data_IF_555276342384
#
_entry.id   IF_555276342384
#
_cell.length_a   1.000
_cell.length_b   1.000
_cell.length_c   1.000
_cell.angle_alpha   90.00
_cell.angle_beta   90.00
_cell.angle_gamma   90.00
#
_symmetry.space_group_name_H-M   'P 1'
#
loop_
_entity.id
_entity.type
_entity.pdbx_description
1 polymer ?
#
# COMPACT_ATOMS: atom_id res chain seq x y z
N UNK A 1 -14.26 20.99 3.18
CA UNK A 1 -13.51 20.94 2.25
C UNK A 1 -12.88 19.44 3.10
N UNK A 2 -13.48 18.37 2.48
CA UNK A 2 -13.82 16.97 2.86
C UNK A 2 -13.50 16.40 0.97
N UNK A 3 -12.08 15.80 0.42
CA UNK A 3 -11.81 15.39 -0.59
C UNK A 3 -10.70 15.71 -1.22
N UNK A 4 -9.66 16.31 -0.38
CA UNK A 4 -8.02 16.26 -1.30
C UNK A 4 -7.29 15.51 -0.41
N UNK A 5 -7.83 14.76 0.40
CA UNK A 5 -6.87 13.88 1.57
C UNK A 5 -5.98 12.69 0.74
N UNK A 6 -7.08 12.13 -0.06
CA UNK A 6 -6.82 11.18 -0.85
C UNK A 6 -5.86 11.14 -2.30
N UNK A 7 -6.04 12.19 -2.79
CA UNK A 7 -5.52 12.94 -4.21
C UNK A 7 -3.95 12.81 -4.38
N UNK A 8 -3.45 12.62 -5.21
CA UNK A 8 -1.99 12.48 -5.42
C UNK A 8 -1.34 13.58 -6.12
N UNK A 9 -0.76 14.44 -5.17
CA UNK A 9 -0.41 15.88 -5.68
C UNK A 9 1.22 15.67 -6.28
N UNK A 10 1.61 14.54 -6.63
CA UNK A 10 2.89 14.29 -7.11
C UNK A 10 3.02 12.90 -7.44
N UNK A 11 3.23 12.32 -8.10
CA UNK A 11 3.03 11.14 -8.76
C UNK A 11 4.32 10.03 -8.17
N UNK A 12 5.29 11.22 -8.08
CA UNK A 12 6.53 10.26 -7.11
C UNK A 12 7.10 9.74 -6.15
N UNK A 13 5.40 10.24 -5.44
CA UNK A 13 5.23 9.93 -4.19
C UNK A 13 4.58 8.96 -4.14
N UNK A 14 3.72 8.10 -5.35
CA UNK A 14 3.68 6.70 -5.00
C UNK A 14 4.42 5.85 -4.88
N UNK A 15 4.34 4.45 -4.12
CA UNK A 15 5.40 3.82 -3.07
C UNK A 15 4.26 2.06 -3.56
N UNK A 16 4.93 1.10 -4.40
CA UNK A 16 4.88 -0.37 -4.22
C UNK A 16 3.60 -0.41 -3.16
N UNK A 17 3.03 -1.25 -3.32
CA UNK A 17 1.29 -1.33 -3.02
C UNK A 17 0.75 -1.06 -2.48
N UNK A 18 0.99 0.67 -3.02
CA UNK A 18 -0.40 1.84 -3.23
C UNK A 18 -1.39 1.38 -3.47
N UNK A 19 -2.89 1.50 -3.36
CA UNK A 19 -3.99 1.04 -3.97
C UNK A 19 -4.74 2.91 -4.47
N UNK A 20 -4.30 2.42 -6.05
CA UNK A 20 -4.86 3.99 -6.92
C UNK A 20 -6.32 3.55 -7.29
N UNK A 21 -7.34 4.05 -6.94
CA UNK A 21 -8.73 4.53 -8.12
C UNK A 21 -8.23 5.93 -8.59
N UNK A 22 -8.84 5.67 -9.95
CA UNK A 22 -8.88 7.02 -10.90
C UNK A 22 -10.32 7.02 -11.41
N UNK A 23 -11.14 8.46 -11.20
CA UNK A 23 -12.53 8.62 -11.88
C UNK A 23 -12.72 8.30 -13.02
N UNK A 24 -13.29 8.01 -13.53
CA UNK A 24 -13.42 8.49 -15.31
C UNK A 24 -15.11 8.92 -15.49
N UNK A 25 -14.63 10.53 -15.46
CA UNK A 25 -15.90 11.12 -15.91
C UNK A 25 -16.33 11.30 -16.92
N UNK A 26 -15.86 10.65 -18.24
CA UNK A 26 -15.95 10.94 -19.64
C UNK A 26 -17.64 10.09 -19.76
N UNK A 27 -17.79 9.19 -19.28
CA UNK A 27 -19.02 8.10 -19.55
C UNK A 27 -20.03 8.71 -18.35
N UNK A 28 -20.82 9.93 -18.89
CA UNK A 28 -22.18 10.48 -18.32
C UNK A 28 -23.51 9.10 -18.71
N UNK A 29 -24.19 8.73 -18.01
CA UNK A 29 -24.22 9.02 -16.40
C UNK A 29 -23.47 7.97 -15.55
N UNK A 30 -22.84 7.00 -16.06
CA UNK A 30 -22.28 5.82 -15.24
C UNK A 30 -20.82 6.34 -14.90
N UNK A 31 -20.54 6.77 -14.01
CA UNK A 31 -19.18 6.90 -12.93
C UNK A 31 -18.60 5.42 -12.44
N UNK A 32 -17.63 5.26 -13.43
CA UNK A 32 -16.25 4.47 -12.87
C UNK A 32 -15.38 4.29 -12.58
N UNK A 33 -14.95 3.75 -11.27
CA UNK A 33 -13.30 3.85 -10.90
C UNK A 33 -12.70 2.49 -11.32
N UNK A 34 -11.52 3.11 -11.88
CA UNK A 34 -10.71 2.02 -12.29
C UNK A 34 -9.12 2.20 -11.03
N UNK A 35 -9.30 0.46 -10.98
CA UNK A 35 -8.53 0.22 -9.39
C UNK A 35 -7.05 -0.53 -9.94
N UNK A 36 -5.81 -0.44 -9.34
CA UNK A 36 -4.83 -1.01 -9.22
C UNK A 36 -3.84 -0.59 -8.43
N UNK A 37 -2.91 -1.65 -8.44
CA UNK A 37 -1.97 -1.28 -7.09
C UNK A 37 -0.56 -0.96 -7.94
N UNK A 38 0.09 0.10 -7.46
CA UNK A 38 1.27 0.47 -7.63
C UNK A 38 2.44 -0.94 -7.49
N UNK A 39 2.87 -1.15 -8.32
CA UNK A 39 3.78 -2.29 -8.70
C UNK A 39 5.17 -2.01 -8.47
N UNK A 40 5.96 -0.55 -9.38
CA UNK A 40 7.25 -0.41 -9.25
C UNK A 40 7.29 1.09 -8.82
N UNK A 41 7.93 2.22 -8.46
CA UNK A 41 7.82 3.33 -8.53
C UNK A 41 8.97 3.78 -9.54
N UNK A 42 8.50 4.84 -9.91
CA UNK A 42 8.76 5.54 -10.66
C UNK A 42 9.01 7.18 -10.85
N UNK A 43 9.52 7.52 -11.73
CA UNK A 43 9.45 9.27 -11.73
C UNK A 43 8.58 10.30 -12.44
N UNK A 44 8.26 9.07 -13.54
CA UNK A 44 7.34 9.79 -14.80
C UNK A 44 5.79 8.69 -14.95
N UNK A 45 4.83 8.92 -16.01
CA UNK A 45 4.52 8.20 -15.70
C UNK A 45 4.37 6.55 -16.76
N UNK A 46 5.41 6.77 -17.34
CA UNK A 46 5.82 6.05 -18.34
C UNK A 46 6.88 4.90 -17.17
N UNK A 47 7.39 5.66 -15.94
CA UNK A 47 8.28 4.79 -15.44
C UNK A 47 7.55 3.46 -14.20
N UNK A 48 6.48 4.62 -13.67
CA UNK A 48 5.92 3.94 -12.43
C UNK A 48 4.65 2.96 -13.19
N UNK A 49 5.56 1.61 -12.58
CA UNK A 49 4.31 0.74 -13.12
C UNK A 49 3.28 0.17 -11.99
N UNK A 50 1.82 -0.12 -12.98
CA UNK A 50 0.50 -0.41 -11.42
C UNK A 50 0.44 -1.88 -12.21
N UNK A 51 0.08 -2.53 -11.77
CA UNK A 51 -0.87 -3.90 -11.86
C UNK A 51 -2.23 -3.53 -11.55
N UNK A 52 -2.69 -3.84 -12.09
CA UNK A 52 -4.38 -3.90 -12.23
C UNK A 52 -5.25 -5.05 -13.78
N UNK A 53 -6.55 -5.06 -13.80
CA UNK A 53 -7.06 -5.67 -14.86
C UNK A 53 -7.23 -5.33 -15.70
N UNK A 54 -6.54 -5.44 -17.01
CA UNK A 54 -6.50 -4.65 -18.29
C UNK A 54 -6.69 -5.04 -19.75
N UNK A 55 -6.66 -4.76 -20.86
CA UNK A 55 -6.56 -4.92 -21.99
C UNK A 55 -6.29 -3.81 -22.63
N UNK A 56 -5.22 -3.97 -23.58
CA UNK A 56 -4.90 -2.98 -24.54
C UNK A 56 -5.34 -3.10 -25.79
N UNK A 57 -6.26 -3.90 -25.93
CA UNK A 57 -7.51 -3.88 -27.24
C UNK A 57 -8.38 -2.56 -27.05
N UNK A 58 -8.70 -2.01 -28.20
CA UNK A 58 -9.59 -1.12 -28.30
C UNK A 58 -11.27 -1.37 -28.32
N UNK A 59 -11.39 -2.60 -28.86
CA UNK A 59 -12.33 -3.02 -29.11
C UNK A 59 -13.13 -3.45 -27.38
N UNK A 60 -14.71 -3.27 -27.42
CA UNK A 60 -15.30 -3.53 -26.14
C UNK A 60 -15.45 -5.24 -25.93
N UNK A 61 -16.10 -5.92 -26.31
CA UNK A 61 -15.82 -7.20 -26.58
C UNK A 61 -14.47 -7.97 -26.88
N UNK A 62 -13.84 -7.97 -27.03
CA UNK A 62 -12.10 -8.12 -27.25
C UNK A 62 -11.61 -7.55 -26.34
N UNK A 63 -11.70 -6.73 -25.79
CA UNK A 63 -10.78 -5.84 -24.70
C UNK A 63 -11.57 -7.01 -23.09
N UNK A 64 -13.25 -7.18 -23.09
CA UNK A 64 -13.59 -7.98 -22.34
C UNK A 64 -12.66 -9.17 -22.57
N UNK A 65 -12.93 -9.76 -23.18
CA UNK A 65 -12.39 -11.21 -23.72
C UNK A 65 -10.51 -11.27 -22.97
N UNK A 66 -10.04 -10.74 -23.51
CA UNK A 66 -8.74 -10.83 -23.17
C UNK A 66 -8.45 -9.93 -21.91
N UNK A 67 -9.17 -8.99 -21.28
CA UNK A 67 -9.16 -8.48 -20.00
C UNK A 67 -8.67 -9.29 -19.29
N UNK A 68 -7.37 -8.84 -18.48
CA UNK A 68 -6.66 -10.20 -17.21
C UNK A 68 -5.77 -8.94 -16.74
N UNK A 69 -5.44 -9.53 -15.50
CA UNK A 69 -4.42 -8.83 -14.32
C UNK A 69 -3.10 -8.98 -15.10
N UNK A 70 -2.72 -7.58 -15.37
CA UNK A 70 -1.88 -7.38 -15.66
C UNK A 70 -0.40 -6.18 -15.26
N UNK A 71 0.48 -5.82 -15.63
CA UNK A 71 1.18 -4.57 -15.17
C UNK A 71 1.36 -3.83 -16.58
N UNK A 72 0.89 -2.65 -16.04
CA UNK A 72 1.08 -1.52 -17.31
C UNK A 72 1.52 -0.06 -16.83
N UNK A 73 2.16 0.64 -17.81
CA UNK A 73 2.50 2.19 -16.52
C UNK A 73 1.31 2.93 -16.78
N UNK A 74 1.93 3.91 -15.90
CA UNK A 74 0.83 4.06 -15.77
C UNK A 74 -0.02 5.31 -16.19
N UNK A 75 0.73 5.92 -17.61
CA UNK A 75 -0.17 6.23 -18.41
C UNK A 75 -1.40 5.39 -19.05
N UNK A 76 -1.26 4.17 -19.26
CA UNK A 76 -1.91 3.41 -19.56
C UNK A 76 -3.09 2.74 -18.62
N UNK A 77 -2.76 2.73 -16.98
CA UNK A 77 -3.60 2.76 -16.32
C UNK A 77 -4.39 4.02 -16.26
N UNK A 78 -3.97 5.20 -16.62
CA UNK A 78 -4.98 6.62 -16.52
C UNK A 78 -5.71 6.23 -17.76
N UNK A 79 -5.45 5.75 -18.97
CA UNK A 79 -6.43 5.81 -19.72
C UNK A 79 -6.73 7.07 -20.27
N UNK A 80 -6.41 8.30 -20.79
CA UNK A 80 -6.46 9.71 -21.26
C UNK A 80 -7.24 10.12 -19.87
N UNK A 81 -6.95 9.57 -18.96
CA UNK A 81 -7.47 10.51 -17.42
C UNK A 81 -6.67 11.15 -17.06
N UNK A 82 -6.86 12.40 -16.29
CA UNK A 82 -6.24 13.73 -15.63
C UNK A 82 -5.61 12.82 -14.32
N UNK A 83 -4.79 13.14 -13.96
CA UNK A 83 -3.56 12.68 -12.76
C UNK A 83 -4.40 13.57 -11.88
N UNK A 84 -4.99 14.79 -11.89
CA UNK A 84 -5.60 15.06 -11.09
C UNK A 84 -6.85 14.83 -10.40
N UNK A 85 -7.80 13.22 -10.92
CA UNK A 85 -8.42 12.69 -10.60
C UNK A 85 -7.93 11.02 -10.18
N UNK A 86 -6.48 11.29 -10.07
CA UNK A 86 -5.95 9.87 -8.99
C UNK A 86 -5.93 10.21 -7.52
N UNK A 87 -6.40 8.88 -7.18
CA UNK A 87 -6.33 8.76 -5.69
C UNK A 87 -5.50 7.51 -5.40
N UNK A 88 -4.95 7.79 -4.10
CA UNK A 88 -4.81 6.79 -3.27
C UNK A 88 -5.64 6.53 -2.47
N UNK A 89 -6.29 4.89 -2.59
CA UNK A 89 -7.31 4.27 -1.56
C UNK A 89 -7.12 4.40 -0.13
N UNK A 90 -7.80 4.64 0.56
CA UNK A 90 -7.36 4.60 2.10
C UNK A 90 -7.73 3.60 3.27
N UNK A 91 -7.32 2.91 4.01
CA UNK A 91 -7.67 2.10 4.44
C UNK A 91 -7.68 1.92 6.14
N UNK A 92 -8.01 1.15 7.23
CA UNK A 92 -8.51 1.32 8.63
C UNK A 92 -9.65 2.47 8.69
N UNK A 93 -9.94 2.80 8.24
CA UNK A 93 -11.08 4.26 8.51
C UNK A 93 -11.81 4.14 9.55
N UNK A 94 -12.97 5.10 10.19
CA UNK A 94 -14.02 5.01 10.81
C UNK A 94 -15.52 5.14 9.88
N UNK A 95 -16.36 4.22 10.52
CA UNK A 95 -17.68 4.03 9.61
C UNK A 95 -18.39 5.53 9.47
N UNK A 96 -17.95 6.25 9.69
CA UNK A 96 -18.64 7.50 9.80
C UNK A 96 -18.03 8.10 8.45
N UNK A 97 -16.54 8.05 8.20
CA UNK A 97 -15.57 8.34 7.29
C UNK A 97 -16.21 7.82 5.98
N UNK A 98 -16.38 6.14 6.19
CA UNK A 98 -16.19 5.22 5.57
C UNK A 98 -17.63 6.24 4.53
N UNK A 99 -19.02 6.15 5.39
CA UNK A 99 -20.04 6.65 4.80
C UNK A 99 -19.97 7.62 4.03
N UNK A 100 -19.27 8.77 4.21
CA UNK A 100 -18.68 10.51 3.78
C UNK A 100 -18.60 9.97 2.70
N UNK A 101 -17.53 9.41 2.63
CA UNK A 101 -16.61 9.21 1.45
C UNK A 101 -17.21 8.65 0.41
N UNK A 102 -16.81 9.56 -0.50
CA UNK A 102 -16.92 8.68 -2.36
C UNK A 102 -16.56 7.20 -2.70
N UNK A 103 -17.41 6.38 -3.01
CA UNK A 103 -17.39 4.95 -3.35
C UNK A 103 -15.79 4.59 -3.84
N UNK A 104 -14.98 3.34 -2.98
CA UNK A 104 -14.08 2.87 -3.79
C UNK A 104 -12.92 4.02 -2.92
N UNK A 105 -13.15 4.78 -2.43
CA UNK A 105 -11.65 6.13 -2.30
C UNK A 105 -11.82 5.50 -0.86
N UNK A 106 -12.34 4.43 -0.10
CA UNK A 106 -12.21 4.62 1.90
C UNK A 106 -12.34 3.52 1.78
N UNK A 107 -12.01 2.34 2.33
CA UNK A 107 -12.44 1.46 3.62
C UNK A 107 -12.12 1.07 4.44
N UNK A 108 -13.04 0.59 5.90
CA UNK A 108 -12.92 0.14 6.72
C UNK A 108 -11.86 -1.08 7.35
N UNK A 109 -11.83 -2.28 5.97
CA UNK A 109 -11.32 -3.18 6.24
C UNK A 109 -9.44 -2.71 6.47
N UNK A 110 -8.74 -3.29 7.11
CA UNK A 110 -7.42 -3.08 7.44
C UNK A 110 -6.46 -3.51 5.74
N UNK A 111 -5.48 -3.05 6.09
CA UNK A 111 -4.41 -3.20 4.52
C UNK A 111 -3.19 -4.05 5.74
N UNK A 112 -3.23 -5.18 4.53
CA UNK A 112 -1.75 -5.84 4.37
C UNK A 112 -0.49 -5.08 4.45
N UNK A 113 0.31 -5.51 4.80
CA UNK A 113 2.12 -5.26 4.39
C UNK A 113 2.11 -5.07 3.09
N UNK A 114 2.57 -4.01 2.26
CA UNK A 114 3.05 -4.03 0.73
C UNK A 114 3.68 -5.27 0.14
N UNK A 115 4.45 -5.71 0.80
CA UNK A 115 4.88 -7.18 0.58
C UNK A 115 3.89 -8.33 0.32
N UNK A 116 3.23 -8.16 1.06
CA UNK A 116 2.11 -9.32 1.05
C UNK A 116 0.67 -8.71 -0.01
N UNK A 117 0.66 -7.39 -0.40
CA UNK A 117 0.19 -6.88 -1.40
C UNK A 117 0.53 -7.27 -2.86
N UNK A 118 1.78 -7.35 -2.98
CA UNK A 118 2.29 -7.44 -3.69
C UNK A 118 2.71 -8.83 -4.26
N UNK A 119 3.05 -9.80 -3.11
CA UNK A 119 2.90 -10.94 -3.44
C UNK A 119 1.80 -11.73 -3.52
N UNK A 120 0.14 -11.06 -3.78
CA UNK A 120 -0.91 -11.63 -4.02
C UNK A 120 -1.07 -10.65 -5.69
N UNK A 121 -0.61 -9.81 -5.59
CA UNK A 121 -0.72 -9.04 -7.22
C UNK A 121 0.16 -9.99 -8.10
N UNK A 122 1.43 -11.08 -7.66
CA UNK A 122 2.00 -11.43 -8.45
C UNK A 122 1.67 -12.83 -8.97
N UNK A 123 0.70 -13.50 -7.64
CA UNK A 123 0.11 -14.50 -7.55
C UNK A 123 -1.31 -14.52 -9.09
N UNK A 124 -1.81 -13.40 -8.41
CA UNK A 124 -3.01 -13.24 -9.89
C UNK A 124 -2.17 -12.86 -11.37
N UNK A 125 -1.05 -12.77 -11.42
CA UNK A 125 -0.64 -12.16 -12.85
C UNK A 125 -1.22 -13.13 -13.81
N UNK A 126 -1.61 -12.65 -14.95
CA UNK A 126 -2.30 -13.16 -16.31
C UNK A 126 -3.11 -14.18 -15.85
N UNK A 127 -4.00 -14.21 -14.75
CA UNK A 127 -5.54 -14.53 -14.36
C UNK A 127 -6.77 -13.47 -14.67
N UNK A 128 -7.70 -14.13 -14.94
CA UNK A 128 -9.24 -13.26 -15.32
C UNK A 128 -9.57 -13.23 -16.56
N UNK A 129 -8.53 -14.02 -17.57
CA UNK A 129 -8.66 -13.62 -19.19
C UNK A 129 -10.16 -14.04 -19.21
N UNK A 130 -11.17 -13.41 -19.73
CA UNK A 130 -12.78 -14.03 -20.44
C UNK A 130 -13.70 -13.57 -18.83
N UNK A 131 -13.16 -13.29 -18.02
CA UNK A 131 -14.26 -13.61 -16.33
C UNK A 131 -14.13 -12.24 -16.36
N UNK A 132 -13.69 -11.14 -16.69
CA UNK A 132 -13.71 -9.48 -16.15
C UNK A 132 -15.28 -8.63 -16.38
N UNK A 133 -15.91 -9.23 -15.12
CA UNK A 133 -17.24 -8.50 -15.42
C UNK A 133 -17.57 -6.68 -14.00
N UNK A 134 -17.95 -6.12 -14.60
CA UNK A 134 -18.26 -4.85 -14.38
C UNK A 134 -18.70 -4.36 -12.99
N UNK A 135 -20.01 -5.25 -13.07
CA UNK A 135 -20.64 -5.56 -11.77
C UNK A 135 -20.29 -6.55 -10.99
N UNK A 136 -19.44 -7.50 -11.23
CA UNK A 136 -18.98 -8.72 -9.89
C UNK A 136 -17.71 -8.88 -9.94
N UNK A 137 -16.72 -9.17 -10.47
CA UNK A 137 -15.58 -9.34 -10.39
C UNK A 137 -15.02 -8.23 -11.50
N UNK A 138 -14.67 -6.92 -10.51
CA UNK A 138 -14.47 -5.68 -11.38
C UNK A 138 -12.87 -5.20 -11.12
N UNK A 139 -12.01 -4.22 -11.28
CA UNK A 139 -10.63 -3.68 -10.92
C UNK A 139 -11.06 -3.45 -9.39
N UNK A 140 -12.37 -3.37 -8.64
CA UNK A 140 -11.73 -2.71 -7.50
C UNK A 140 -11.89 -4.13 -6.56
N UNK A 141 -12.30 -5.45 -6.89
CA UNK A 141 -12.34 -6.71 -6.62
C UNK A 141 -11.32 -7.07 -6.40
N UNK A 142 -10.53 -7.05 -7.56
CA UNK A 142 -9.36 -7.33 -7.37
C UNK A 142 -7.53 -6.97 -6.30
N UNK A 143 -8.23 -5.15 -6.31
CA UNK A 143 -6.86 -4.47 -5.74
C UNK A 143 -7.59 -4.51 -4.10
N UNK A 144 -9.03 -5.04 -3.90
CA UNK A 144 -9.35 -4.80 -2.29
C UNK A 144 -9.00 -6.23 -1.77
N UNK A 145 -8.74 -7.35 -2.78
CA UNK A 145 -8.19 -8.76 -2.49
C UNK A 145 -7.26 -8.93 -2.10
N UNK A 146 -5.85 -8.18 -2.80
CA UNK A 146 -4.83 -8.04 -2.97
C UNK A 146 -3.89 -7.28 -1.64
N UNK A 147 -5.50 -6.07 -1.35
CA UNK A 147 -5.26 -5.14 0.18
C UNK A 147 -5.15 -5.57 1.14
N UNK A 148 -6.15 -6.44 0.84
CA UNK A 148 -6.92 -7.36 2.61
C UNK A 148 -6.83 -8.72 2.49
N UNK A 149 -7.01 -9.50 1.48
CA UNK A 149 -7.40 -10.77 1.23
C UNK A 149 -8.77 -11.08 1.43
N UNK A 150 -9.95 -10.30 1.29
CA UNK A 150 -11.42 -10.28 1.61
C UNK A 150 -11.60 -10.05 0.00
N UNK A 151 -12.46 -11.23 0.00
CA UNK A 151 -13.21 -11.16 -1.50
C UNK A 151 -14.13 -10.32 -1.25
N UNK A 152 -14.71 -9.80 -0.61
CA UNK A 152 -15.84 -9.25 -0.35
C UNK A 152 -15.75 -7.69 -0.51
N UNK A 153 -16.08 -6.62 -1.42
CA UNK A 153 -16.23 -5.65 -1.31
C UNK A 153 -17.63 -4.94 -1.39
N UNK A 154 -17.47 -3.38 -1.61
CA UNK A 154 -19.17 -2.44 -1.65
C UNK A 154 -19.54 -2.90 -2.70
N UNK A 155 -19.27 -3.18 -4.08
CA UNK A 155 -19.75 -3.12 -4.92
C UNK A 155 -21.03 -4.39 -4.95
N UNK A 156 -20.30 -5.36 -4.23
CA UNK A 156 -21.19 -6.53 -4.68
C UNK A 156 -22.27 -6.77 -2.96
N UNK A 157 -23.79 -6.94 -3.49
CA UNK A 157 -24.15 -7.41 -2.58
C UNK A 157 -23.96 -9.04 -2.11
N UNK A 158 -23.59 -10.02 -3.16
CA UNK A 158 -23.10 -10.93 -2.48
C UNK A 158 -21.84 -11.31 -1.73
N UNK A 159 -21.47 -12.25 -1.25
CA UNK A 159 -20.09 -12.39 -0.53
C UNK A 159 -19.87 -13.76 -1.78
N UNK A 160 -18.69 -13.94 -1.89
CA UNK A 160 -18.03 -15.03 -3.25
C UNK A 160 -18.20 -16.45 -2.30
N UNK A 161 -17.94 -17.25 -2.98
CA UNK A 161 -17.87 -19.06 -2.43
C UNK A 161 -16.15 -18.94 -2.11
N UNK A 162 -15.73 -18.30 -3.33
CA UNK A 162 -13.70 -18.91 -3.16
C UNK A 162 -12.84 -18.17 -2.50
N UNK A 163 -12.11 -18.58 -1.79
CA UNK A 163 -10.99 -18.14 -1.26
C UNK A 163 -10.67 -17.30 -2.00
N UNK A 164 -9.69 -17.71 -3.39
CA UNK A 164 -9.06 -16.72 -4.18
C UNK A 164 -9.89 -15.82 -5.53
N UNK A 165 -9.46 -14.40 -6.20
CA UNK A 165 -10.34 -14.28 -7.21
C UNK A 165 -9.53 -15.24 -8.62
N UNK A 166 -10.42 -15.85 -8.93
CA UNK A 166 -10.26 -16.86 -10.07
C UNK A 166 -9.95 -18.28 -9.95
N UNK A 167 -10.17 -18.65 -8.46
CA UNK A 167 -9.70 -19.80 -7.87
C UNK A 167 -9.83 -21.22 -8.74
N UNK A 168 -10.96 -21.33 -9.88
CA UNK A 168 -11.25 -22.36 -10.86
C UNK A 168 -9.94 -22.49 -11.87
N UNK A 169 -9.11 -21.34 -12.44
CA UNK A 169 -8.25 -21.48 -12.86
C UNK A 169 -6.68 -21.70 -12.32
N UNK A 170 -6.72 -22.01 -11.19
CA UNK A 170 -5.71 -22.08 -10.30
C UNK A 170 -5.10 -23.55 -9.80
N UNK A 171 -4.49 -23.87 -9.59
CA UNK A 171 -3.94 -25.40 -9.02
C UNK A 171 -4.14 -25.07 -7.26
N UNK A 172 -4.46 -26.06 -6.48
CA UNK A 172 -4.37 -26.19 -5.08
C UNK A 172 -3.39 -25.87 -3.96
N UNK A 173 -2.29 -27.12 -5.18
CA UNK A 173 -0.77 -26.29 -4.50
C UNK A 173 -0.41 -25.02 -5.11
N UNK A 174 -0.25 -24.52 -5.62
CA UNK A 174 -0.10 -22.96 -6.22
C UNK A 174 -1.16 -21.93 -5.02
N UNK A 175 -2.21 -22.63 -4.82
CA UNK A 175 -2.82 -21.20 -3.34
C UNK A 175 -1.84 -21.79 -2.24
N UNK A 176 -1.91 -23.29 -1.85
CA UNK A 176 -0.78 -23.27 -0.81
C UNK A 176 0.55 -22.35 -0.99
N UNK A 177 1.27 -22.53 -1.84
CA UNK A 177 2.62 -22.11 -2.38
C UNK A 177 2.46 -20.47 -1.68
N UNK A 178 1.39 -19.50 -2.53
CA UNK A 178 1.06 -18.45 -2.18
C UNK A 178 1.29 -18.17 -0.49
N UNK A 179 -0.01 -18.89 0.19
CA UNK A 179 -0.34 -18.73 1.46
C UNK A 179 0.99 -19.18 2.34
N UNK A 180 1.70 -19.91 2.16
CA UNK A 180 2.83 -20.24 3.02
C UNK A 180 4.26 -19.08 2.58
N UNK A 181 3.77 -18.24 1.23
CA UNK A 181 5.26 -16.95 0.74
C UNK A 181 4.33 -16.11 1.72
N UNK A 182 3.03 -16.03 1.54
CA UNK A 182 2.28 -14.62 2.39
C UNK A 182 2.61 -15.15 4.22
N UNK A 183 2.43 -16.04 4.54
CA UNK A 183 2.70 -15.94 5.95
C UNK A 183 4.46 -16.21 6.35
N UNK A 184 5.23 -16.45 5.62
CA UNK A 184 6.41 -16.31 5.92
C UNK A 184 6.79 -14.56 5.55
N UNK A 185 6.36 -13.39 5.30
CA UNK A 185 5.74 -11.95 5.34
C UNK A 185 5.71 -11.70 6.57
N UNK A 186 4.40 -12.16 6.80
CA UNK A 186 4.34 -12.57 8.69
C UNK A 186 4.63 -12.43 9.53
N UNK A 187 5.03 -13.32 9.28
CA UNK A 187 6.19 -13.77 10.50
C UNK A 187 7.60 -13.08 10.82
N UNK A 188 7.92 -12.15 9.57
CA UNK A 188 8.98 -11.91 9.69
C UNK A 188 8.28 -9.74 10.53
N UNK A 189 7.33 -9.74 10.11
CA UNK A 189 6.45 -8.46 10.75
C UNK A 189 6.43 -8.63 12.31
N UNK A 190 6.09 -9.83 12.23
CA UNK A 190 5.72 -10.50 13.94
C UNK A 190 6.80 -10.59 14.44
N UNK A 191 7.87 -10.93 14.11
CA UNK A 191 9.10 -10.31 14.83
C UNK A 191 9.12 -9.19 15.48
N UNK A 192 9.11 -8.13 14.59
CA UNK A 192 9.44 -6.72 14.71
C UNK A 192 8.47 -6.05 15.39
N UNK A 193 6.90 -6.66 15.50
CA UNK A 193 6.24 -5.85 16.09
C UNK A 193 6.43 -7.00 17.62
N UNK A 194 6.45 -8.07 18.38
CA UNK A 194 7.05 -8.51 19.17
C UNK A 194 8.53 -7.76 20.06
N UNK A 195 9.05 -7.51 19.01
CA UNK A 195 10.19 -6.62 19.89
C UNK A 195 9.93 -5.11 20.08
N UNK A 196 8.98 -4.78 19.57
CA UNK A 196 8.60 -3.25 19.58
C UNK A 196 7.68 -3.10 20.75
N UNK A 197 6.98 -4.11 21.18
CA UNK A 197 6.09 -4.29 22.52
C UNK A 197 6.84 -4.92 23.60
N UNK A 198 8.08 -5.16 23.27
CA UNK A 198 9.21 -5.21 24.45
C UNK A 198 10.00 -4.45 24.97
N UNK A 199 9.58 -3.17 24.09
CA UNK A 199 9.88 -1.83 24.76
C UNK A 199 8.60 -1.36 25.00
N UNK A 200 7.68 -1.65 25.32
CA UNK A 200 6.68 -0.96 25.77
C UNK A 200 6.96 -0.46 27.36
N UNK A 201 6.86 0.66 28.13
CA UNK A 201 7.28 1.20 29.28
C UNK A 201 8.44 1.74 29.26
N UNK A 202 9.30 1.32 28.10
CA UNK A 202 10.54 1.59 28.25
C UNK A 202 11.12 2.96 27.52
N UNK A 203 12.29 3.67 28.19
CA UNK A 203 12.98 4.64 27.56
C UNK A 203 13.23 4.44 26.21
N UNK A 204 13.24 5.58 25.41
CA UNK A 204 13.60 5.57 23.98
C UNK A 204 13.84 6.54 23.15
N UNK A 205 14.90 6.24 22.14
CA UNK A 205 15.14 7.29 21.13
C UNK A 205 14.62 7.27 20.32
N UNK A 206 14.17 7.82 18.59
CA UNK A 206 14.01 7.97 17.80
C UNK A 206 14.62 8.57 17.04
N UNK A 207 15.15 7.39 15.67
CA UNK A 207 16.70 7.39 15.13
C UNK A 207 15.56 7.76 13.74
N UNK A 208 15.58 8.60 12.70
CA UNK A 208 15.53 8.65 11.56
C UNK A 208 16.29 7.00 10.93
N UNK A 209 15.54 6.00 10.03
CA UNK A 209 15.59 4.67 9.30
C UNK A 209 16.64 4.91 8.36
N UNK A 210 17.81 4.58 8.22
CA UNK A 210 19.08 4.75 7.50
C UNK A 210 19.90 5.71 7.54
N UNK A 211 20.02 6.40 9.15
CA UNK A 211 20.63 7.54 9.34
C UNK A 211 21.95 6.49 10.52
N UNK A 212 22.54 6.82 10.87
CA UNK A 212 23.57 6.05 11.99
C UNK A 212 23.42 7.38 13.25
N UNK A 213 23.28 8.43 13.32
CA UNK A 213 23.11 9.38 14.31
C UNK A 213 22.63 10.37 14.13
N UNK A 214 21.16 10.23 13.22
CA UNK A 214 20.25 11.48 13.02
C UNK A 214 18.85 10.77 14.12
N UNK A 215 18.60 11.42 14.84
CA UNK A 215 17.87 11.34 15.93
C UNK A 215 16.60 12.86 15.93
N UNK A 216 15.53 11.99 16.34
CA UNK A 216 14.18 13.49 16.54
C UNK A 216 14.64 14.14 17.81
N UNK A 217 14.53 15.40 18.09
CA UNK A 217 14.71 16.13 19.11
C UNK A 217 13.72 17.10 19.41
N UNK A 218 13.68 17.58 20.44
CA UNK A 218 12.52 18.49 21.06
C UNK A 218 13.34 20.28 21.02
N UNK A 219 12.53 20.78 20.05
CA UNK A 219 12.99 22.67 20.14
C UNK A 219 12.46 23.36 21.49
N UNK A 220 12.98 24.70 21.86
CA UNK A 220 12.64 25.24 23.09
C UNK A 220 10.78 25.51 22.90
N UNK A 221 10.60 25.85 21.69
CA UNK A 221 8.99 26.20 21.16
C UNK A 221 8.33 25.16 20.95
N UNK A 222 9.13 23.66 21.51
CA UNK A 222 7.77 22.42 21.60
C UNK A 222 7.77 21.93 19.75
N UNK A 223 8.31 22.31 19.07
CA UNK A 223 8.15 21.44 17.88
C UNK A 223 9.32 20.61 17.84
N UNK A 224 8.95 19.83 17.44
CA UNK A 224 9.92 18.79 16.98
C UNK A 224 10.54 18.82 15.41
N UNK A 225 11.84 18.18 15.56
CA UNK A 225 12.72 18.23 14.82
C UNK A 225 13.39 17.14 14.55
N UNK A 226 14.24 17.02 13.69
CA UNK A 226 15.62 16.30 13.87
C UNK A 226 16.87 16.59 13.85
N UNK A 227 17.60 16.52 14.23
CA UNK A 227 19.40 16.56 14.10
C UNK A 227 19.81 15.42 14.75
N UNK A 228 21.19 15.74 13.80
CA UNK A 228 22.41 14.64 13.63
C UNK A 228 22.98 15.00 15.47
N UNK A 229 23.55 14.07 16.00
CA UNK A 229 23.71 13.63 17.83
C UNK A 229 25.35 13.97 17.07
N UNK A 230 25.71 15.02 17.27
CA UNK A 230 27.42 15.49 18.04
C UNK A 230 28.52 14.93 18.50
N UNK A 231 29.04 14.16 18.75
CA UNK A 231 29.80 13.68 19.75
C UNK A 231 30.59 15.20 20.39
N UNK A 232 30.43 16.08 20.18
CA UNK A 232 31.16 16.92 20.73
C UNK A 232 31.16 18.15 21.39
N UNK A 233 29.67 18.69 21.29
CA UNK A 233 29.06 20.27 21.80
C UNK A 233 28.05 19.78 22.56
N UNK A 234 28.21 19.83 24.17
CA UNK A 234 27.10 19.39 24.69
C UNK A 234 26.53 20.83 25.55
N UNK A 235 26.70 22.37 24.42
CA UNK A 235 26.65 23.80 24.92
C UNK A 235 25.31 23.95 24.54
N UNK A 236 24.53 23.68 23.36
CA UNK A 236 23.02 23.13 23.02
C UNK A 236 21.75 22.50 23.36
N UNK A 237 21.22 22.46 24.41
CA UNK A 237 20.38 21.86 24.41
C UNK A 237 19.01 21.34 23.23
N UNK A 238 19.70 21.91 22.17
CA UNK A 238 18.14 21.58 20.88
C UNK A 238 19.20 20.54 20.41
N UNK A 239 20.36 19.99 20.25
CA UNK A 239 20.93 19.09 19.25
C UNK A 239 20.21 17.27 20.27
N UNK A 240 20.48 17.79 21.55
CA UNK A 240 20.10 16.52 22.16
C UNK A 240 19.13 15.62 21.85
N UNK A 241 19.27 14.19 21.57
CA UNK A 241 18.44 13.23 21.19
C UNK A 241 17.07 13.14 21.83
N UNK A 242 15.73 13.32 21.57
CA UNK A 242 14.78 13.58 22.60
C UNK A 242 14.70 11.92 23.58
N UNK A 243 14.03 11.89 24.39
CA UNK A 243 13.82 10.74 25.30
C UNK A 243 12.71 10.42 25.55
N UNK A 244 11.63 9.40 25.08
CA UNK A 244 10.71 9.44 25.04
C UNK A 244 10.44 8.11 25.93
N UNK A 245 9.87 8.22 26.86
CA UNK A 245 8.88 6.57 27.21
C UNK A 245 7.57 6.44 26.14
N UNK A 246 7.93 5.13 25.58
CA UNK A 246 7.38 4.88 24.81
C UNK A 246 5.94 3.86 25.78
N UNK A 247 4.56 3.75 25.04
CA UNK A 247 3.35 3.24 25.50
C UNK A 247 3.28 2.41 23.88
N UNK A 248 3.64 1.22 23.72
CA UNK A 248 3.09 -0.12 22.87
C UNK A 248 1.98 -0.88 22.99
N UNK A 249 0.54 -0.89 21.93
CA UNK A 249 0.17 -1.93 21.64
C UNK A 249 0.22 -2.80 20.35
N UNK A 250 -0.19 -3.92 19.88
CA UNK A 250 -0.40 -4.79 18.99
C UNK A 250 -1.97 -5.07 18.51
N UNK A 251 -2.97 -4.86 17.94
CA UNK A 251 -3.81 -5.80 17.46
C UNK A 251 -3.76 -6.90 16.53
N UNK A 252 -3.09 -6.73 15.60
CA UNK A 252 -2.73 -7.49 14.31
C UNK A 252 -0.98 -7.25 14.29
N UNK A 253 -0.86 -8.55 13.51
CA UNK A 253 0.46 -8.40 12.72
C UNK A 253 1.50 -7.02 12.30
N UNK A 254 0.99 -6.44 11.83
CA UNK A 254 1.21 -5.52 10.95
C UNK A 254 0.91 -3.79 11.47
N UNK A 255 0.27 -3.81 12.80
CA UNK A 255 -0.10 -2.64 13.50
C UNK A 255 -0.06 -2.44 14.47
N UNK A 256 0.67 -1.50 15.28
CA UNK A 256 1.13 -1.07 16.24
C UNK A 256 1.02 0.40 16.61
N UNK A 257 0.13 0.47 17.27
CA UNK A 257 -0.20 1.23 18.04
C UNK A 257 1.11 1.74 19.27
N UNK A 258 1.74 3.13 18.45
CA UNK A 258 2.29 3.73 19.64
C UNK A 258 2.39 5.08 20.34
N UNK A 259 2.40 5.47 21.16
CA UNK A 259 2.52 6.93 21.98
C UNK A 259 4.00 7.08 22.49
N UNK A 260 4.44 8.69 22.55
CA UNK A 260 5.69 9.18 22.38
C UNK A 260 5.69 10.11 23.87
N UNK A 261 6.02 9.61 24.87
CA UNK A 261 5.66 11.23 25.97
C UNK A 261 6.73 11.23 26.11
N UNK A 262 7.23 12.81 26.68
CA UNK A 262 8.68 13.03 27.23
C UNK A 262 8.58 12.70 28.62
N UNK A 263 9.85 11.75 28.84
CA UNK A 263 9.83 11.35 30.25
C UNK A 263 10.24 12.00 30.99
N UNK A 264 9.01 11.78 32.45
CA UNK A 264 8.91 12.23 33.47
C UNK A 264 7.70 13.90 33.46
N UNK A 265 7.27 13.78 32.33
CA UNK A 265 6.39 15.10 31.66
C UNK A 265 5.27 14.39 31.57
N UNK A 266 4.38 15.16 31.64
CA UNK A 266 2.56 14.82 30.62
C UNK A 266 2.64 15.17 29.40
N UNK A 267 3.88 15.20 28.74
CA UNK A 267 3.39 16.29 27.10
C UNK A 267 4.11 14.82 26.40
N UNK A 268 3.32 14.47 25.22
CA UNK A 268 2.96 13.91 24.44
C UNK A 268 3.23 14.56 23.01
N UNK A 269 3.71 13.58 22.01
CA UNK A 269 4.45 13.72 20.63
C UNK A 269 2.86 14.14 20.00
N UNK A 270 1.98 15.41 19.09
CA UNK A 270 1.02 15.07 18.42
C UNK A 270 0.95 15.05 16.92
N UNK A 271 0.43 14.67 16.41
CA UNK A 271 -0.02 15.34 15.01
C UNK A 271 -0.92 16.30 15.27
N UNK A 272 -1.16 17.50 14.01
CA UNK A 272 -1.95 18.82 14.61
C UNK A 272 -2.91 18.17 14.88
N UNK A 273 -3.89 19.48 15.35
CA UNK A 273 -5.04 19.47 15.79
C UNK A 273 -5.92 20.32 14.67
N UNK A 274 -7.63 19.59 14.08
CA UNK A 274 -7.92 20.08 13.09
C UNK A 274 -7.77 21.47 12.18
N UNK A 275 -7.54 22.40 13.32
CA UNK A 275 -8.50 23.78 13.63
C UNK A 275 -6.84 24.55 13.60
N UNK A 276 -5.44 24.08 13.34
CA UNK A 276 -4.37 24.78 13.60
C UNK A 276 -4.10 25.37 12.14
N UNK A 277 -3.58 26.50 11.56
CA UNK A 277 -2.46 26.93 10.19
C UNK A 277 -1.30 26.23 10.19
N UNK A 278 -0.79 25.27 10.95
CA UNK A 278 1.12 25.12 11.18
C UNK A 278 0.69 23.27 11.01
N UNK A 279 1.17 22.89 9.55
CA UNK A 279 1.58 21.20 9.48
C UNK A 279 2.89 20.79 10.64
N UNK A 280 3.19 21.64 11.18
CA UNK A 280 4.23 20.98 12.11
C UNK A 280 4.05 20.12 13.01
N UNK A 281 4.48 19.06 13.82
CA UNK A 281 4.16 18.30 14.58
C UNK A 281 4.98 18.61 16.37
N UNK A 282 4.34 18.74 17.00
CA UNK A 282 4.77 19.43 18.12
C UNK A 282 4.19 18.39 19.81
N UNK A 283 5.13 18.57 20.45
CA UNK A 283 4.69 18.10 22.12
C UNK A 283 4.07 18.92 22.52
N UNK A 284 2.64 18.29 23.44
CA UNK A 284 1.76 19.17 23.88
C UNK A 284 0.99 18.38 25.59
N UNK A 285 0.64 18.91 26.27
CA UNK A 285 0.07 18.31 27.25
C UNK A 285 -1.04 17.61 27.25
N UNK A 286 -0.96 16.04 27.79
CA UNK A 286 -2.74 15.76 28.17
C UNK A 286 -3.43 16.28 28.29
N UNK A 287 -4.61 16.51 27.33
CA UNK A 287 -6.05 17.13 28.13
C UNK A 287 -7.40 16.26 27.75
N UNK A 288 -8.08 15.62 28.75
CA UNK A 288 -9.24 14.89 28.38
C UNK A 288 -10.63 15.28 27.19
N UNK A 289 -10.30 16.72 26.86
CA UNK A 289 -11.34 17.13 26.18
C UNK A 289 -10.64 17.23 24.98
N UNK A 290 -8.85 16.97 24.41
CA UNK A 290 -8.74 16.23 23.36
C UNK A 290 -8.90 14.81 22.76
N UNK A 291 -9.73 14.07 23.36
CA UNK A 291 -9.75 12.90 23.39
C UNK A 291 -9.11 11.90 23.82
N UNK A 292 -8.51 10.62 23.77
CA UNK A 292 -7.61 9.72 24.74
C UNK A 292 -7.05 10.10 24.36
N UNK A 293 -5.61 9.86 25.73
CA UNK A 293 -4.42 10.61 26.38
C UNK A 293 -3.09 9.59 25.27
N UNK A 294 -2.13 10.76 24.93
CA UNK A 294 -1.14 10.21 23.92
C UNK A 294 -1.61 9.68 22.68
N UNK A 295 -2.19 10.51 21.54
CA UNK A 295 -2.34 10.25 20.21
C UNK A 295 -1.93 9.39 19.24
N UNK A 296 -2.18 8.48 19.22
CA UNK A 296 -1.68 7.42 18.56
C UNK A 296 -1.27 7.29 17.15
N UNK A 297 0.30 6.98 17.17
CA UNK A 297 0.43 6.84 15.95
C UNK A 297 0.63 5.45 15.53
N UNK A 298 0.11 4.88 14.45
CA UNK A 298 0.07 3.41 13.90
C UNK A 298 1.70 3.28 13.23
N UNK A 299 2.64 2.48 14.62
CA UNK A 299 3.66 2.23 13.65
C UNK A 299 4.03 0.89 12.47
N UNK A 300 4.20 1.04 11.29
CA UNK A 300 4.20 -0.42 10.21
C UNK A 300 5.62 -0.77 10.86
N UNK A 301 5.60 -2.07 9.99
CA UNK A 301 6.57 -2.88 10.52
C UNK A 301 7.91 -2.44 9.85
N UNK A 302 7.61 -1.60 8.70
CA UNK A 302 9.01 -0.76 7.77
C UNK A 302 8.84 0.55 7.92
N UNK A 303 8.24 0.92 9.83
CA UNK A 303 8.94 2.12 10.37
C UNK A 303 8.25 3.22 9.82
N UNK A 304 7.21 3.57 9.14
CA UNK A 304 6.69 4.29 8.82
C UNK A 304 5.45 4.57 10.27
N UNK A 305 5.79 6.18 10.65
CA UNK A 305 4.17 6.36 11.59
C UNK A 305 3.14 7.17 10.48
N UNK A 306 1.78 6.67 11.21
CA UNK A 306 0.40 6.92 10.88
C UNK A 306 -0.36 7.76 11.74
N UNK A 307 -0.63 9.09 11.79
CA UNK A 307 -1.26 9.61 12.80
C UNK A 307 -3.12 8.69 12.60
N UNK A 308 -3.51 8.10 13.64
CA UNK A 308 -4.84 7.64 13.46
C UNK A 308 -6.03 8.87 14.11
N UNK A 309 -5.83 10.00 13.85
CA UNK A 309 -6.59 11.18 14.37
C UNK A 309 -6.41 12.00 13.03
N UNK A 310 -5.75 11.90 12.66
CA UNK A 310 -5.48 12.89 11.52
C UNK A 310 -5.31 12.17 9.80
N UNK A 311 -6.39 12.33 9.56
CA UNK A 311 -7.24 11.53 8.64
C UNK A 311 -5.86 10.33 7.68
N UNK A 312 -5.33 9.97 8.60
CA UNK A 312 -4.19 8.71 8.45
C UNK A 312 -3.11 9.29 7.69
N UNK A 313 -2.56 10.65 8.17
CA UNK A 313 -1.23 11.14 7.61
C UNK A 313 0.00 10.41 8.46
N UNK A 314 1.13 10.55 7.64
CA UNK A 314 2.35 10.58 7.74
C UNK A 314 3.30 11.09 8.45
N UNK A 315 4.35 11.00 8.87
CA UNK A 315 5.14 11.87 9.39
C UNK A 315 6.04 11.70 8.60
N UNK A 316 6.37 13.13 7.85
CA UNK A 316 7.79 13.54 6.57
C UNK A 316 8.60 14.67 7.42
N UNK A 317 9.81 14.76 7.21
CA UNK A 317 11.00 15.65 7.55
C UNK A 317 11.00 16.93 6.23
N UNK A 318 10.58 18.20 6.92
CA UNK A 318 10.64 19.27 5.37
C UNK A 318 12.15 19.68 5.79
N UNK A 319 12.49 20.39 4.67
CA UNK A 319 13.72 20.92 4.28
C UNK A 319 14.33 21.99 5.83
N UNK A 320 14.25 22.14 6.53
CA UNK A 320 14.56 23.03 7.60
C UNK A 320 14.45 21.73 8.78
N UNK A 321 14.17 20.73 8.63
CA UNK A 321 14.03 19.43 9.61
C UNK A 321 13.47 19.50 10.63
N UNK A 322 12.26 20.66 10.19
CA UNK A 322 11.01 19.83 11.23
C UNK A 322 10.06 18.66 11.17
N UNK A 323 9.60 18.13 11.66
CA UNK A 323 8.67 17.40 11.34
C UNK A 323 7.16 17.56 11.30
N UNK A 324 6.74 17.11 10.00
CA UNK A 324 5.65 17.71 9.37
C UNK A 324 4.40 16.34 9.13
N UNK A 325 2.71 16.96 9.14
CA UNK A 325 2.30 15.94 8.73
C UNK A 325 2.17 16.16 6.99
N UNK A 326 2.34 14.96 6.47
CA UNK A 326 2.21 14.57 4.86
C UNK A 326 1.81 13.59 4.43
N UNK A 327 0.54 13.61 3.30
CA UNK A 327 -0.12 12.90 3.02
C UNK A 327 0.00 11.56 2.39
N UNK A 328 1.31 11.19 1.81
CA UNK A 328 2.07 10.46 0.63
C UNK A 328 2.54 9.77 1.53
N UNK A 329 3.06 8.68 1.29
CA UNK A 329 3.85 7.47 1.89
C UNK A 329 5.17 7.65 1.51
N UNK A 330 5.11 8.10 0.34
CA UNK A 330 6.67 8.50 -0.53
C UNK A 330 7.48 10.03 -0.16
N UNK A 331 6.42 10.70 0.84
CA UNK A 331 6.69 11.21 1.31
C UNK A 331 7.21 11.41 2.83
N UNK A 332 6.63 10.68 3.25
CA UNK A 332 7.19 9.89 4.82
C UNK A 332 8.20 10.00 5.25
N UNK A 333 9.14 10.28 6.20
CA UNK A 333 9.88 9.88 7.25
C UNK A 333 9.71 8.18 7.25
N UNK A 334 10.88 7.48 7.86
CA UNK A 334 11.09 6.38 9.02
C UNK A 334 11.50 6.63 9.55
N UNK A 335 11.15 6.06 10.86
CA UNK A 335 12.34 5.51 12.07
C UNK A 335 11.91 4.38 12.85
N UNK A 336 13.09 4.32 13.75
CA UNK A 336 13.23 3.33 14.12
C UNK A 336 13.22 3.72 16.05
N UNK A 337 12.78 2.77 16.60
CA UNK A 337 12.61 2.68 18.33
C UNK A 337 14.06 2.19 18.71
N UNK A 338 15.18 3.16 19.50
CA UNK A 338 16.34 3.16 19.72
C UNK A 338 16.08 2.91 21.09
N UNK A 339 16.34 1.73 22.21
CA UNK A 339 16.28 1.46 23.58
C UNK A 339 17.28 2.61 24.08
N UNK A 340 16.95 3.29 25.17
CA UNK A 340 17.87 4.00 25.66
C UNK A 340 18.95 2.99 26.79
N UNK A 341 18.64 1.99 27.77
CA UNK A 341 19.20 1.25 28.05
C UNK A 341 19.29 -0.20 27.02
N UNK A 342 21.02 -0.09 26.76
CA UNK A 342 21.75 -1.21 25.91
C UNK A 342 21.30 -2.41 26.77
N UNK A 343 21.15 -2.92 27.70
CA UNK A 343 20.59 -4.14 27.89
C UNK A 343 19.09 -5.05 27.03
N UNK A 344 18.70 -3.87 26.36
CA UNK A 344 16.93 -4.09 25.59
C UNK A 344 17.81 -4.46 23.97
N UNK A 345 16.83 -5.30 23.64
CA UNK A 345 16.90 -5.96 22.51
C UNK A 345 16.49 -4.48 21.72
N UNK A 346 17.21 -3.96 20.44
CA UNK A 346 16.73 -3.31 19.51
C UNK A 346 15.48 -3.70 18.46
N UNK A 347 14.72 -3.13 18.10
CA UNK A 347 14.04 -3.67 17.07
C UNK A 347 15.27 -3.99 15.98
N UNK A 348 15.06 -4.97 14.92
CA UNK A 348 15.33 -5.17 13.65
C UNK A 348 15.56 -3.87 13.03
N UNK A 349 16.40 -3.52 11.93
CA UNK A 349 16.49 -2.51 10.88
C UNK A 349 15.11 -2.93 10.32
N UNK A 350 14.10 -2.09 10.04
CA UNK A 350 12.84 -1.84 9.56
C UNK A 350 12.45 -2.94 8.02
N UNK A 351 13.65 -2.79 7.54
CA UNK A 351 13.85 -3.27 5.99
C UNK A 351 14.61 -3.88 5.43
N UNK A 352 15.52 -4.49 6.51
CA UNK A 352 16.65 -5.21 5.71
C UNK A 352 15.93 -7.03 5.56
N UNK A 353 15.27 -7.58 6.14
CA UNK A 353 14.74 -8.65 6.05
C UNK A 353 13.41 -8.70 5.23
N UNK A 354 12.37 -8.29 5.26
CA UNK A 354 11.24 -8.11 4.44
C UNK A 354 11.40 -8.04 2.49
N UNK A 355 12.39 -7.35 2.26
CA UNK A 355 12.66 -6.77 1.07
C UNK A 355 13.83 -7.86 0.59
N UNK A 356 14.29 -8.86 1.39
CA UNK A 356 15.09 -9.75 0.82
C UNK A 356 14.55 -11.37 0.63
N UNK A 357 13.28 -11.18 1.17
CA UNK A 357 11.85 -12.05 1.14
C UNK A 357 12.14 -12.86 -0.88
N UNK A 358 12.68 -13.98 -1.46
CA UNK A 358 12.53 -13.99 -3.20
C UNK A 358 10.89 -14.17 -3.13
N UNK A 359 10.36 -13.25 -4.03
CA UNK A 359 9.29 -13.17 -4.45
C UNK A 359 8.58 -13.57 -5.74
N UNK A 360 8.77 -14.52 -5.85
CA UNK A 360 8.91 -15.81 -6.84
C UNK A 360 8.07 -16.82 -7.15
N UNK A 361 8.23 -17.59 -6.18
CA UNK A 361 8.09 -19.07 -6.04
C UNK A 361 6.45 -19.37 -6.55
N UNK A 362 5.48 -19.18 -5.93
CA UNK A 362 4.28 -19.30 -6.37
C UNK A 362 4.01 -18.83 -7.94
N UNK A 363 4.69 -17.75 -8.77
CA UNK A 363 4.54 -17.08 -9.55
C UNK A 363 5.63 -17.65 -10.64
N UNK A 364 6.53 -18.67 -10.43
CA UNK A 364 7.31 -19.70 -11.47
C UNK A 364 7.28 -20.69 -11.34
N UNK A 365 6.15 -21.57 -10.10
CA UNK A 365 5.33 -22.60 -10.38
C UNK A 365 4.27 -22.49 -11.33
N UNK A 366 3.72 -21.38 -11.62
CA UNK A 366 2.66 -21.19 -12.35
C UNK A 366 2.90 -20.65 -13.93
N UNK A 367 4.88 -20.28 -13.95
CA UNK A 367 4.97 -20.30 -15.45
C UNK A 367 4.83 -21.08 -15.86
N UNK A 368 6.13 -22.35 -15.13
CA UNK A 368 6.49 -23.33 -15.37
C UNK A 368 4.77 -24.47 -15.52
N UNK A 369 3.99 -24.52 -15.25
CA UNK A 369 2.99 -25.31 -15.52
C UNK A 369 1.93 -24.86 -16.41
N UNK A 370 2.49 -23.51 -16.99
CA UNK A 370 2.03 -22.67 -18.26
C UNK A 370 2.81 -23.47 -19.61
N UNK A 371 4.56 -23.27 -19.26
CA UNK A 371 5.44 -23.92 -20.22
C UNK A 371 4.30 -25.41 -20.36
N UNK A 372 4.98 -26.56 -19.37
CA UNK A 372 4.37 -27.84 -19.57
C UNK A 372 3.04 -27.77 -20.53
N UNK A 373 1.76 -27.27 -20.31
CA UNK A 373 0.74 -27.13 -20.94
C UNK A 373 0.94 -26.31 -21.80
N UNK A 374 1.34 -25.78 -22.93
CA UNK A 374 2.18 -25.30 -23.63
C UNK A 374 2.75 -26.57 -24.48
N UNK A 375 3.55 -26.84 -23.78
CA UNK A 375 4.26 -28.12 -24.51
C UNK A 375 3.28 -29.63 -24.82
N UNK A 376 2.41 -29.44 -24.29
CA UNK A 376 1.44 -30.66 -24.02
C UNK A 376 0.41 -30.46 -25.20
N UNK A 377 0.16 -29.07 -25.59
CA UNK A 377 -0.05 -29.14 -26.81
C UNK A 377 0.61 -29.86 -28.00
N UNK A 378 -0.30 -30.59 -28.88
CA UNK A 378 0.39 -31.41 -29.98
C UNK A 378 0.86 -29.72 -30.69
N UNK A 379 1.70 -29.49 -31.32
CA UNK A 379 1.99 -29.00 -32.30
C UNK A 379 1.18 -29.27 -33.48
N UNK A 380 -0.07 -28.60 -33.84
CA UNK A 380 -0.67 -28.94 -35.15
C UNK A 380 0.38 -28.38 -36.33
N UNK A 381 0.60 -29.39 -36.77
CA UNK A 381 1.61 -29.43 -38.16
C UNK A 381 0.74 -28.62 -39.03
N UNK A 382 1.67 -28.62 -40.08
CA UNK A 382 2.11 -27.97 -41.53
C UNK A 382 0.81 -29.01 -42.16
N UNK A 383 -0.51 -28.65 -42.65
CA UNK A 383 -1.42 -29.27 -43.24
C UNK A 383 -0.85 -28.65 -44.73
N UNK A 384 -0.96 -30.27 -45.40
CA UNK A 384 0.17 -29.93 -47.17
C UNK A 384 -0.92 -29.25 -48.15
N UNK A 385 0.11 -28.91 -48.86
CA UNK A 385 -0.60 -28.75 -50.01
C UNK A 385 -1.43 -29.71 -50.85
N UNK A 386 -2.32 -30.20 -50.84
CA UNK A 386 -3.12 -30.68 -51.92
C UNK A 386 -4.44 -31.32 -51.45
N UNK A 387 -5.75 -30.10 -51.66
CA UNK A 387 -7.24 -30.99 -52.18
C UNK A 387 -7.61 -29.52 -52.53
N UNK A 388 -7.63 -29.79 -54.11
CA UNK A 388 -8.61 -28.99 -54.76
C UNK A 388 -10.18 -29.74 -55.00
N UNK A 389 -10.84 -29.23 -53.92
CA UNK A 389 -12.40 -29.85 -54.44
C UNK A 389 -13.65 -28.68 -54.53
N UNK A 390 -14.08 -27.44 -55.51
CA UNK A 390 -15.37 -27.16 -55.62
C UNK A 390 -16.33 -26.45 -54.59
N UNK A 391 -16.00 -25.43 -54.58
CA UNK A 391 -17.68 -25.09 -54.09
C UNK A 391 -17.88 -24.13 -55.77
N UNK A 392 -19.08 -24.32 -55.93
CA UNK A 392 -19.63 -23.76 -56.92
C UNK A 392 -20.49 -22.51 -57.00
N UNK A 393 -20.63 -21.59 -57.99
CA UNK A 393 -21.48 -20.13 -58.06
C UNK A 393 -21.67 -18.98 -56.94
N UNK A 394 -21.52 -17.39 -57.77
CA UNK A 394 -21.55 -17.22 -58.62
C UNK A 394 -21.59 -15.32 -58.44
N UNK A 395 -20.28 -15.03 -59.67
CA UNK A 395 -20.27 -13.61 -59.77
C UNK A 395 -21.66 -12.89 -59.90
N UNK A 396 -22.34 -11.83 -59.17
CA UNK A 396 -22.95 -11.07 -59.96
C UNK A 396 -21.89 -9.53 -59.92
N UNK A 397 -21.50 -8.76 -60.83
CA UNK A 397 -20.53 -7.87 -61.31
C UNK A 397 -21.03 -6.39 -60.79
N UNK A 398 -20.01 -5.63 -60.30
CA UNK A 398 -19.96 -4.26 -60.68
C UNK A 398 -20.73 -3.67 -61.41
N UNK A 399 -21.29 -2.95 -61.39
CA UNK A 399 -20.95 -1.31 -62.04
C UNK A 399 -21.98 -0.02 -61.10
#
# INVERSE_FOLDING_TARGET
MLGNYTKVSLIQTLRPGDHLCVWDESRWPIRYQHHGIVWTQGDSEDTIQVCHVWSPLVGYQEAQADSCVRVSPLRDFLSKRKISSLRVVEYNTSSLRELLSKWGEVHYSKADLPEVVLARCKFLMGLGKGEFNIFSQNCEHYAHWCMTGEQWCKQVMTKPKSRVPFEHQIAPDQVQAMEEEIEAIKDVSRGVVAKVLALNGHKVKLRVNGYRNRFVVILPSGQVSVADEDEGDATTNSTKPAIFELQATAKVYNCIKVSLRTAGTNTYMYSRSTLSCFRDIRMKNFNCWRGRPGLTWELSSNGYMKSLNQHRRYIGIRSDSRLVDVSMRGDAARFELVPVDASQEKPPEYDAAIRKLPSSRSFELRLSSRELDEQRLPKCNELDEDNKVATPYAQVNSM
#
